data_IF_892204330377
#
_entry.id   IF_892204330377
#
_cell.length_a   1.000
_cell.length_b   1.000
_cell.length_c   1.000
_cell.angle_alpha   90.00
_cell.angle_beta   90.00
_cell.angle_gamma   90.00
#
_symmetry.space_group_name_H-M   'P 1'
#
loop_
_entity.id
_entity.type
_entity.pdbx_description
1 polymer ?
2 non-polymer ?
3 water ?
#
# COMPACT_ATOMS: atom_id res chain seq x y z
N UNK A 4 21.34 0.32 -0.14
CA UNK A 4 20.51 0.12 1.08
C UNK A 4 19.37 1.14 1.18
N UNK A 5 19.69 2.40 0.87
CA UNK A 5 18.73 3.51 0.96
C UNK A 5 17.62 3.38 -0.08
N UNK A 6 18.01 3.07 -1.32
CA UNK A 6 17.08 2.87 -2.43
C UNK A 6 16.12 1.72 -2.13
N UNK A 7 16.67 0.64 -1.58
CA UNK A 7 15.92 -0.58 -1.31
C UNK A 7 14.92 -0.39 -0.17
N UNK A 8 15.31 0.39 0.84
CA UNK A 8 14.42 0.73 1.95
C UNK A 8 13.28 1.62 1.46
N UNK A 9 13.59 2.55 0.56
CA UNK A 9 12.61 3.45 -0.04
C UNK A 9 11.54 2.71 -0.85
N UNK A 10 11.98 1.85 -1.77
CA UNK A 10 11.06 1.10 -2.63
C UNK A 10 10.25 0.06 -1.84
N UNK A 11 10.82 -0.42 -0.73
CA UNK A 11 10.12 -1.34 0.17
C UNK A 11 8.97 -0.64 0.90
N UNK A 12 9.23 0.57 1.39
CA UNK A 12 8.23 1.34 2.13
C UNK A 12 7.09 1.81 1.23
N UNK A 13 7.41 2.15 -0.02
CA UNK A 13 6.41 2.57 -0.99
C UNK A 13 5.46 1.44 -1.38
N UNK A 14 6.01 0.23 -1.50
CA UNK A 14 5.21 -0.97 -1.80
C UNK A 14 4.29 -1.37 -0.65
N UNK A 15 4.73 -1.12 0.59
CA UNK A 15 3.90 -1.34 1.77
C UNK A 15 2.77 -0.31 1.84
N UNK A 16 3.10 0.94 1.52
CA UNK A 16 2.13 2.04 1.50
C UNK A 16 1.06 1.82 0.42
N UNK A 17 1.48 1.29 -0.73
CA UNK A 17 0.55 0.97 -1.82
C UNK A 17 -0.32 -0.24 -1.50
N UNK A 18 0.20 -1.15 -0.67
CA UNK A 18 -0.55 -2.33 -0.24
C UNK A 18 -1.62 -1.96 0.79
N UNK A 19 -1.31 -0.98 1.63
CA UNK A 19 -2.25 -0.46 2.62
C UNK A 19 -3.35 0.35 1.95
N UNK A 20 -2.99 1.08 0.90
CA UNK A 20 -3.94 1.85 0.10
C UNK A 20 -4.91 0.93 -0.64
N UNK A 21 -4.39 -0.20 -1.12
CA UNK A 21 -5.20 -1.21 -1.81
C UNK A 21 -6.12 -1.91 -0.82
N UNK A 22 -5.62 -2.16 0.39
CA UNK A 22 -6.42 -2.76 1.45
C UNK A 22 -7.58 -1.84 1.85
N UNK A 23 -7.30 -0.54 1.91
CA UNK A 23 -8.31 0.47 2.25
C UNK A 23 -9.35 0.64 1.14
N UNK A 24 -8.88 0.63 -0.10
CA UNK A 24 -9.75 0.76 -1.28
C UNK A 24 -10.71 -0.42 -1.41
N UNK A 25 -10.19 -1.63 -1.21
CA UNK A 25 -11.00 -2.85 -1.28
C UNK A 25 -12.08 -2.85 -0.21
N UNK A 26 -11.73 -2.36 0.98
CA UNK A 26 -12.67 -2.19 2.08
C UNK A 26 -13.84 -1.29 1.68
N UNK A 27 -13.53 -0.16 1.05
CA UNK A 27 -14.53 0.81 0.60
C UNK A 27 -15.47 0.22 -0.46
N UNK A 28 -14.90 -0.52 -1.41
CA UNK A 28 -15.67 -1.15 -2.49
C UNK A 28 -16.61 -2.23 -1.96
N UNK A 29 -16.17 -2.93 -0.92
CA UNK A 29 -17.00 -3.94 -0.24
C UNK A 29 -18.13 -3.29 0.56
N UNK A 30 -17.98 -2.00 0.88
CA UNK A 30 -19.04 -1.22 1.53
C UNK A 30 -20.04 -0.64 0.54
N UNK A 31 -19.71 -0.73 -0.75
CA UNK A 31 -20.57 -0.27 -1.85
C UNK A 31 -20.87 1.23 -1.78
X LIG B 1 -6.58 -7.36 -3.27
X LIG C 1 -15.89 -0.70 5.94
X LIG D 1 2.26 1.91 6.92
#
# INVERSE_FOLDING_TARGET
YNPRKFSEKIALQKQRQAEETAAFEEVMMDIGST
ZN ZN
ZN ZN
ZN ZN
#
